data_IF_435879380236
#
_entry.id   IF_435879380236
#
_cell.length_a   1.000
_cell.length_b   1.000
_cell.length_c   1.000
_cell.angle_alpha   90.00
_cell.angle_beta   90.00
_cell.angle_gamma   90.00
#
_symmetry.space_group_name_H-M   'P 1'
#
loop_
_entity.id
_entity.type
_entity.pdbx_description
1 polymer ?
#
# COMPACT_ATOMS: atom_id res chain seq x y z
N UNK A 1 -8.66 -13.68 -12.33
CA UNK A 1 -8.59 -13.50 -11.29
C UNK A 1 -9.11 -12.15 -11.01
N UNK A 2 -9.91 -12.42 -9.83
CA UNK A 2 -10.55 -11.06 -9.93
C UNK A 2 -9.62 -10.04 -8.73
N UNK A 3 -9.05 -8.76 -8.85
CA UNK A 3 -8.24 -8.38 -8.20
C UNK A 3 -9.41 -7.33 -7.47
N UNK A 4 -9.12 -7.51 -5.94
CA UNK A 4 -9.58 -7.36 -4.54
C UNK A 4 -8.76 -5.56 -4.64
N UNK A 5 -9.74 -4.67 -4.23
CA UNK A 5 -9.56 -3.54 -4.00
C UNK A 5 -9.31 -3.52 -2.19
N UNK A 6 -8.06 -3.66 -2.04
CA UNK A 6 -7.55 -3.26 -0.69
C UNK A 6 -7.14 -2.54 0.24
N UNK A 7 -7.74 -1.39 -0.33
CA UNK A 7 -7.32 0.04 -0.24
C UNK A 7 -7.05 1.10 -1.20
N UNK A 8 -6.66 2.51 -1.03
CA UNK A 8 -6.74 3.77 -1.87
C UNK A 8 -5.89 4.24 -0.91
N UNK A 9 -4.76 5.17 -2.19
CA UNK A 9 -3.60 5.87 -1.76
C UNK A 9 -4.43 7.58 -1.65
N UNK A 10 -4.19 7.97 -0.14
CA UNK A 10 -4.80 9.22 -0.28
C UNK A 10 -3.86 10.07 -0.32
N UNK A 11 -2.69 9.74 -0.02
CA UNK A 11 -1.30 10.92 -0.36
C UNK A 11 0.14 10.23 -1.25
N UNK A 12 0.88 10.87 -1.98
CA UNK A 12 2.01 10.00 -2.42
C UNK A 12 2.70 11.44 -2.62
N UNK A 13 4.11 11.28 -1.63
CA UNK A 13 5.35 11.95 -1.66
C UNK A 13 6.23 11.14 -2.87
N UNK A 14 6.10 12.14 -4.55
CA UNK A 14 6.95 11.48 -5.32
C UNK A 14 8.72 11.93 -5.17
N UNK A 15 9.08 12.49 -4.15
CA UNK A 15 10.09 13.30 -3.81
C UNK A 15 10.78 11.80 -3.34
N UNK A 16 10.37 10.34 -2.20
CA UNK A 16 10.88 9.84 -1.63
C UNK A 16 9.67 8.82 -1.53
N UNK A 17 8.77 8.35 -2.88
CA UNK A 17 7.95 7.64 -3.42
C UNK A 17 7.72 6.93 -2.17
N UNK A 18 6.92 7.45 -1.05
CA UNK A 18 6.67 6.77 -0.33
C UNK A 18 5.21 7.14 -0.46
N UNK A 19 4.07 6.07 -0.20
CA UNK A 19 2.42 6.56 -0.42
C UNK A 19 1.97 6.15 0.93
N UNK A 20 1.25 6.69 1.12
CA UNK A 20 -0.01 6.84 2.56
C UNK A 20 -1.20 6.00 1.62
N UNK A 21 -1.62 4.94 2.18
CA UNK A 21 -2.52 4.21 1.68
C UNK A 21 -3.43 3.91 3.00
N UNK A 22 -4.53 4.52 2.54
CA UNK A 22 -6.05 3.88 3.77
C UNK A 22 -6.35 2.72 3.27
N UNK A 23 -5.79 1.60 3.75
CA UNK A 23 -6.01 0.20 3.66
C UNK A 23 -7.48 -0.12 4.23
N UNK A 24 -8.39 -0.97 3.50
CA UNK A 24 -9.79 -1.61 4.02
C UNK A 24 -9.64 -2.92 4.07
N UNK A 25 -8.60 -3.72 3.24
CA UNK A 25 -8.23 -5.11 3.90
C UNK A 25 -6.77 -5.31 4.87
N UNK A 26 -6.63 -6.82 5.28
CA UNK A 26 -4.94 -6.61 5.76
C UNK A 26 -4.04 -7.01 4.58
N UNK A 27 -3.22 -6.31 4.59
CA UNK A 27 -1.95 -6.36 3.65
C UNK A 27 -0.46 -6.61 4.24
N UNK A 28 0.32 -7.72 3.44
CA UNK A 28 1.53 -8.36 4.32
C UNK A 28 2.54 -7.99 3.24
N UNK A 29 3.90 -8.00 3.98
CA UNK A 29 5.36 -7.71 3.50
C UNK A 29 5.35 -9.01 2.68
N UNK A 30 5.76 -8.73 1.52
CA UNK A 30 5.92 -10.24 0.49
C UNK A 30 4.72 -10.15 0.00
N UNK A 31 3.56 -9.49 -0.37
CA UNK A 31 2.34 -9.52 -0.90
C UNK A 31 2.46 -8.66 -2.27
N UNK A 32 2.16 -9.28 -3.37
CA UNK A 32 2.05 -8.27 -4.45
C UNK A 32 0.88 -7.23 -5.00
N UNK A 33 0.58 -6.15 -4.98
CA UNK A 33 0.16 -5.28 -4.65
C UNK A 33 -0.32 -4.78 -6.35
N UNK A 34 -1.21 -4.13 -6.87
CA UNK A 34 -1.24 -3.50 -7.98
C UNK A 34 -2.27 -2.31 -7.73
N UNK A 35 -0.92 -0.80 -8.56
CA UNK A 35 -1.23 -0.01 -8.04
C UNK A 35 -2.06 0.74 -9.40
N UNK A 36 -3.00 1.00 -9.35
CA UNK A 36 -4.28 1.97 -10.34
C UNK A 36 -4.25 2.87 -10.25
N UNK A 37 -3.96 4.32 -10.87
CA UNK A 37 -3.73 5.55 -10.47
C UNK A 37 -4.24 6.18 -12.14
N UNK A 38 -4.22 7.23 -11.96
CA UNK A 38 -4.60 8.07 -13.65
C UNK A 38 -4.15 7.87 -14.05
N UNK A 39 -2.51 8.28 -13.90
CA UNK A 39 -1.44 8.76 -14.75
C UNK A 39 -0.18 7.10 -14.54
N UNK A 40 -0.41 6.23 -13.52
CA UNK A 40 0.38 5.22 -13.05
C UNK A 40 -0.48 3.62 -13.16
N UNK A 41 0.13 2.88 -13.75
CA UNK A 41 -0.74 1.24 -13.59
C UNK A 41 0.92 0.78 -13.01
N UNK A 42 1.01 0.18 -11.91
CA UNK A 42 2.01 -0.77 -11.80
C UNK A 42 1.72 -1.98 -10.62
N UNK A 43 2.53 -3.23 -10.90
CA UNK A 43 2.44 -4.00 -10.11
C UNK A 43 3.53 -4.38 -9.26
N UNK A 44 3.69 -4.03 -7.83
CA UNK A 44 5.12 -4.51 -7.00
C UNK A 44 4.32 -4.99 -5.68
N UNK A 45 5.76 -5.57 -5.81
CA UNK A 45 5.77 -6.47 -4.46
C UNK A 45 6.10 -5.39 -3.39
N UNK A 46 5.28 -5.80 -1.80
CA UNK A 46 5.70 -5.22 -0.77
C UNK A 46 6.67 -5.09 -0.21
N UNK A 47 7.51 -4.52 0.03
CA UNK A 47 9.19 -4.68 0.06
C UNK A 47 9.10 -4.40 2.09
N UNK A 48 8.27 -3.36 1.86
CA UNK A 48 8.52 -2.78 3.62
C UNK A 48 6.95 -1.92 3.89
N UNK A 49 6.89 -1.91 5.04
CA UNK A 49 5.49 -0.91 5.53
C UNK A 49 5.94 -0.42 6.54
N UNK A 50 5.47 0.42 7.27
CA UNK A 50 5.57 1.33 8.61
C UNK A 50 4.03 1.86 8.80
N UNK A 51 4.16 1.65 10.05
CA UNK A 51 2.63 2.51 10.88
C UNK A 51 2.94 3.13 11.73
N UNK A 52 2.86 4.28 12.80
CA UNK A 52 3.42 5.31 13.71
C UNK A 52 4.93 5.18 13.64
N UNK A 53 5.95 5.38 12.25
CA UNK A 53 7.41 5.45 12.30
C UNK A 53 8.10 3.66 12.50
N UNK A 54 7.19 2.93 13.00
CA UNK A 54 7.28 1.19 13.15
C UNK A 54 7.50 0.13 11.63
N UNK A 55 8.55 -0.14 11.88
CA UNK A 55 8.34 -1.21 10.70
C UNK A 55 7.14 -2.34 11.03
N UNK A 56 6.38 -2.84 10.46
CA UNK A 56 5.61 -3.65 10.56
C UNK A 56 5.58 -5.07 9.24
N UNK A 57 5.08 -6.16 9.72
CA UNK A 57 5.07 -6.49 8.34
C UNK A 57 3.49 -6.97 8.09
N UNK A 58 2.86 -6.89 8.78
CA UNK A 58 1.40 -6.98 8.74
C UNK A 58 0.68 -5.49 8.78
N UNK A 59 -0.05 -5.00 7.68
CA UNK A 59 -1.01 -4.16 8.22
C UNK A 59 -2.58 -4.54 7.90
N UNK A 60 -3.58 -3.57 8.90
CA UNK A 60 -4.61 -4.12 8.87
C UNK A 60 -5.46 -3.03 8.01
N UNK A 61 -6.68 -2.65 8.42
CA UNK A 61 -7.98 -1.83 8.26
C UNK A 61 -7.70 -0.79 9.08
N UNK A 62 -7.54 0.25 8.74
CA UNK A 62 -7.49 1.68 9.57
C UNK A 62 -6.18 2.18 10.29
N UNK A 63 -5.34 1.33 9.72
CA UNK A 63 -3.77 1.37 9.87
C UNK A 63 -2.86 2.57 9.60
N UNK A 64 -2.37 3.89 9.33
CA UNK A 64 -1.89 4.40 9.22
C UNK A 64 -0.73 5.37 9.65
#
# INVERSE_FOLDING_TARGET
>A
MEEREIGAITHYYGHLSVGIVELKDALKVGDSIHIKGHSSDVTQIVDSMQIEHANVQEAKKGDV
#
